data_IF_413112312301
#
_entry.id   IF_413112312301
#
_cell.length_a   1.000
_cell.length_b   1.000
_cell.length_c   1.000
_cell.angle_alpha   90.00
_cell.angle_beta   90.00
_cell.angle_gamma   90.00
#
_symmetry.space_group_name_H-M   'P 1'
#
loop_
_entity.id
_entity.type
_entity.pdbx_description
1 polymer ?
#
# COMPACT_ATOMS: atom_id res chain seq x y z
N UNK A 1 16.65 66.38 -2.68
CA UNK A 1 16.12 64.84 -1.77
C UNK A 1 14.84 63.99 -1.73
N UNK A 2 14.39 63.95 -2.76
CA UNK A 2 13.10 63.17 -3.24
C UNK A 2 13.19 62.05 -4.46
N UNK A 3 14.56 62.35 -5.76
CA UNK A 3 15.17 61.43 -6.79
C UNK A 3 15.82 59.99 -5.95
N UNK A 4 16.50 59.89 -4.63
CA UNK A 4 17.31 59.04 -4.37
C UNK A 4 16.28 57.84 -3.47
N UNK A 5 15.27 57.96 -2.91
CA UNK A 5 14.29 57.28 -2.37
C UNK A 5 13.33 56.38 -3.15
N UNK A 6 13.26 56.64 -4.69
CA UNK A 6 12.37 56.49 -5.46
C UNK A 6 13.48 54.93 -5.93
N UNK A 7 15.03 54.84 -6.36
CA UNK A 7 15.65 54.00 -6.27
C UNK A 7 15.69 52.74 -5.71
N UNK A 8 15.70 53.34 -5.00
CA UNK A 8 15.78 52.68 -3.32
C UNK A 8 14.68 51.47 -3.56
N UNK A 9 13.29 51.68 -3.84
CA UNK A 9 11.79 51.17 -3.64
C UNK A 9 11.52 50.45 -4.76
N UNK A 10 12.63 50.86 -6.04
CA UNK A 10 12.72 49.49 -7.39
C UNK A 10 13.54 48.84 -7.73
N UNK A 11 14.63 49.01 -6.63
CA UNK A 11 15.58 47.85 -6.29
C UNK A 11 14.99 46.76 -5.24
N UNK A 12 14.25 47.00 -4.26
CA UNK A 12 13.34 45.86 -3.34
C UNK A 12 12.29 45.24 -4.31
N UNK A 13 11.87 45.75 -5.12
CA UNK A 13 10.20 44.97 -6.56
C UNK A 13 11.08 43.90 -6.54
N UNK A 14 12.60 43.67 -7.69
CA UNK A 14 13.28 43.14 -7.77
C UNK A 14 14.04 41.45 -7.63
N UNK A 15 13.90 41.59 -6.72
CA UNK A 15 14.40 40.46 -5.24
C UNK A 15 13.15 39.75 -4.20
N UNK A 16 12.07 40.37 -5.14
CA UNK A 16 10.63 39.50 -4.10
C UNK A 16 9.94 38.83 -5.07
N UNK A 17 10.67 38.56 -6.33
CA UNK A 17 10.70 37.25 -6.68
C UNK A 17 10.86 35.84 -6.14
N UNK A 18 10.30 35.76 -4.79
CA UNK A 18 10.25 34.67 -4.44
C UNK A 18 10.14 33.10 -4.90
N UNK A 19 11.33 32.55 -4.46
CA UNK A 19 11.78 31.21 -4.32
C UNK A 19 10.09 30.55 -3.73
N UNK A 20 9.42 30.81 -4.49
CA UNK A 20 8.31 29.56 -4.37
C UNK A 20 8.88 28.53 -4.69
N UNK A 21 10.21 27.59 -4.29
CA UNK A 21 10.23 26.38 -4.86
C UNK A 21 8.91 25.64 -4.54
N UNK A 22 8.33 25.43 -5.28
CA UNK A 22 7.22 24.17 -5.18
C UNK A 22 8.18 22.60 -4.33
N UNK A 23 7.73 22.95 -3.47
CA UNK A 23 8.47 21.42 -2.36
C UNK A 23 7.83 20.31 -3.31
N UNK A 24 8.50 19.97 -4.03
CA UNK A 24 7.29 19.03 -4.65
C UNK A 24 6.44 17.76 -4.06
N UNK A 25 5.78 17.62 -4.20
CA UNK A 25 5.47 16.69 -3.15
C UNK A 25 5.62 15.31 -3.36
N UNK A 26 5.99 14.95 -1.84
CA UNK A 26 6.93 13.62 -1.68
C UNK A 26 7.07 12.51 -2.49
N UNK A 27 5.75 12.32 -3.08
CA UNK A 27 5.36 11.19 -4.20
C UNK A 27 6.40 11.36 -5.26
N UNK A 28 6.41 12.66 -5.37
CA UNK A 28 7.10 12.90 -6.51
C UNK A 28 8.79 12.79 -6.83
N UNK A 29 9.51 13.31 -5.40
CA UNK A 29 10.61 12.80 -5.16
C UNK A 29 11.09 11.10 -5.13
N UNK A 30 10.16 10.54 -4.70
CA UNK A 30 9.95 8.95 -4.43
C UNK A 30 10.07 8.69 -6.10
N UNK A 31 9.22 9.09 -7.17
CA UNK A 31 8.90 9.10 -8.43
C UNK A 31 10.42 9.16 -9.38
N UNK A 32 11.12 10.23 -8.89
CA UNK A 32 12.92 10.42 -9.65
C UNK A 32 13.58 9.51 -9.77
N UNK A 33 13.37 8.49 -8.70
CA UNK A 33 14.32 7.51 -8.20
C UNK A 33 13.66 5.53 -8.45
N UNK A 34 12.28 5.72 -7.94
CA UNK A 34 11.58 4.83 -8.22
C UNK A 34 10.09 5.04 -8.97
N UNK A 35 10.13 4.99 -10.49
CA UNK A 35 8.90 5.37 -11.52
C UNK A 35 7.93 4.22 -11.49
N UNK A 36 8.90 3.00 -11.71
CA UNK A 36 8.10 1.84 -11.75
C UNK A 36 7.58 1.55 -10.56
N UNK A 37 7.73 1.33 -9.31
CA UNK A 37 6.76 1.44 -8.34
C UNK A 37 5.54 2.57 -8.25
N UNK A 38 6.17 3.98 -8.02
CA UNK A 38 5.08 4.92 -8.45
C UNK A 38 4.00 4.70 -9.08
N UNK A 39 4.51 4.37 -10.32
CA UNK A 39 3.30 3.91 -11.29
C UNK A 39 2.39 2.78 -11.02
N UNK A 40 3.17 1.74 -10.44
CA UNK A 40 2.12 0.69 -9.91
C UNK A 40 1.60 0.96 -8.62
N UNK A 41 2.18 1.77 -7.88
CA UNK A 41 1.33 2.34 -6.67
C UNK A 41 0.10 3.40 -7.52
N UNK A 42 0.03 4.03 -8.31
CA UNK A 42 -0.72 5.11 -8.77
C UNK A 42 -2.09 4.21 -9.28
N UNK A 43 -1.75 2.57 -9.89
CA UNK A 43 -2.56 1.91 -10.43
C UNK A 43 -3.78 1.14 -9.54
N UNK A 44 -3.34 1.23 -8.39
CA UNK A 44 -4.19 0.15 -7.37
C UNK A 44 -5.19 0.99 -6.54
N UNK A 45 -5.80 -0.11 -6.16
CA UNK A 45 -7.63 0.43 -5.46
C UNK A 45 -6.48 0.92 -4.32
N UNK A 46 -5.71 0.81 -3.50
CA UNK A 46 -5.16 1.59 -2.19
C UNK A 46 -4.68 3.38 -2.82
N UNK A 47 -4.43 3.77 -3.66
CA UNK A 47 -4.39 5.19 -4.17
C UNK A 47 -5.88 5.70 -4.52
N UNK A 48 -6.41 4.78 -5.10
CA UNK A 48 -8.26 5.27 -5.79
C UNK A 48 -8.54 5.88 -4.37
N UNK A 49 -8.62 4.87 -3.44
CA UNK A 49 -8.98 4.94 -1.82
C UNK A 49 -8.34 6.49 -1.59
N UNK A 50 -6.99 6.35 -1.46
CA UNK A 50 -6.45 7.23 -0.95
C UNK A 50 -6.88 9.10 -1.24
N UNK A 51 -7.10 8.75 -2.70
CA UNK A 51 -7.70 9.90 -3.69
C UNK A 51 -8.74 10.49 -2.69
N UNK A 52 -9.44 9.83 -2.15
CA UNK A 52 -10.71 9.96 -1.39
C UNK A 52 -10.71 10.31 -0.30
N UNK A 53 -9.78 9.77 0.98
CA UNK A 53 -9.34 10.38 1.96
C UNK A 53 -9.72 11.81 1.39
N UNK A 54 -10.43 12.65 2.67
CA UNK A 54 -9.98 13.64 3.45
C UNK A 54 -9.27 14.14 4.27
N UNK A 55 -8.03 15.28 4.26
CA UNK A 55 -7.23 15.02 5.41
C UNK A 55 -6.27 14.29 5.67
N UNK A 56 -5.79 13.93 4.38
CA UNK A 56 -5.17 12.68 4.53
C UNK A 56 -3.31 13.56 3.37
N UNK A 57 -2.38 13.19 3.90
CA UNK A 57 -1.05 13.43 3.75
C UNK A 57 -0.81 13.52 2.32
N UNK A 58 -0.39 13.96 1.30
CA UNK A 58 -0.11 13.73 -0.51
C UNK A 58 1.68 13.63 0.06
N UNK A 59 1.97 13.00 1.21
CA UNK A 59 3.16 12.27 1.84
C UNK A 59 2.63 10.98 1.35
N UNK A 60 1.87 10.05 1.21
CA UNK A 60 1.37 8.22 1.55
C UNK A 60 2.31 7.68 1.50
N UNK A 61 3.44 7.77 0.98
CA UNK A 61 4.21 6.56 0.77
C UNK A 61 5.04 6.56 2.13
N UNK A 62 5.28 7.31 2.93
CA UNK A 62 5.76 7.70 3.99
C UNK A 62 4.53 6.90 5.22
N UNK A 63 3.52 6.57 4.68
CA UNK A 63 2.44 6.09 5.84
C UNK A 63 2.62 4.45 5.56
N UNK A 64 3.02 4.04 4.87
CA UNK A 64 2.86 2.35 4.74
C UNK A 64 4.67 2.39 5.06
N UNK A 65 5.47 2.78 4.36
CA UNK A 65 7.03 2.62 4.27
C UNK A 65 7.72 3.26 5.53
N UNK A 66 7.03 4.35 6.11
CA UNK A 66 8.24 5.00 7.20
C UNK A 66 9.73 5.40 6.88
N UNK A 67 10.44 6.23 7.52
CA UNK A 67 11.62 6.34 7.31
C UNK A 67 11.83 7.21 6.27
N UNK A 68 10.63 7.63 5.24
CA UNK A 68 11.22 8.29 3.72
C UNK A 68 12.17 8.99 3.73
N UNK A 69 12.18 10.09 4.95
CA UNK A 69 13.05 10.84 4.97
C UNK A 69 14.18 10.71 5.28
N UNK A 70 14.52 10.06 6.12
CA UNK A 70 16.20 9.72 5.83
C UNK A 70 16.65 8.39 5.20
N UNK A 71 15.83 8.13 3.96
CA UNK A 71 15.99 7.22 3.35
C UNK A 71 16.59 8.74 1.93
N UNK A 72 16.06 8.88 2.41
CA UNK A 72 16.40 10.39 1.19
C UNK A 72 17.68 11.47 1.05
N UNK A 73 17.92 11.54 2.59
CA UNK A 73 19.50 11.76 3.08
C UNK A 73 20.62 10.83 3.13
N UNK A 74 20.07 9.71 3.16
CA UNK A 74 21.07 8.65 3.54
C UNK A 74 20.98 7.38 2.15
N UNK A 75 19.96 7.31 1.29
CA UNK A 75 20.03 6.32 0.48
C UNK A 75 20.20 4.65 0.78
N UNK A 76 19.75 5.03 1.58
CA UNK A 76 20.16 3.37 2.41
C UNK A 76 18.42 2.63 2.40
N UNK A 77 18.34 1.15 1.97
CA UNK A 77 17.04 0.83 1.74
C UNK A 77 16.99 0.45 3.42
N UNK A 78 17.80 0.16 4.33
CA UNK A 78 17.71 -0.46 5.58
C UNK A 78 16.76 0.88 6.49
N UNK A 79 16.48 1.48 6.22
CA UNK A 79 16.06 3.13 7.15
C UNK A 79 14.08 2.97 6.71
N UNK A 80 13.95 2.32 5.20
CA UNK A 80 13.06 2.07 4.58
C UNK A 80 12.17 1.00 5.13
N UNK A 81 10.61 0.52 5.85
CA UNK A 81 10.21 -0.89 5.66
C UNK A 81 9.80 -1.16 4.23
N UNK A 82 10.35 -2.21 4.41
CA UNK A 82 10.10 -3.17 2.86
C UNK A 82 9.17 -4.68 3.32
N UNK A 83 7.69 -4.19 2.50
CA UNK A 83 6.83 -5.47 2.10
C UNK A 83 7.16 -6.19 1.29
N UNK A 84 8.56 -6.61 0.41
CA UNK A 84 9.05 -7.52 -0.28
C UNK A 84 9.61 -8.54 1.12
N UNK A 85 10.41 -8.29 1.84
CA UNK A 85 10.46 -9.30 3.29
C UNK A 85 9.70 -10.04 3.76
N UNK A 86 9.20 -11.32 4.12
CA UNK A 86 8.24 -12.07 4.90
C UNK A 86 8.20 -12.45 6.17
N UNK A 87 9.44 -11.61 6.82
CA UNK A 87 9.68 -11.70 8.32
C UNK A 87 8.97 -10.47 8.16
N UNK A 88 8.80 -9.31 7.81
CA UNK A 88 8.21 -8.74 8.03
C UNK A 88 6.62 -8.08 8.30
N UNK A 89 5.93 -9.72 7.93
CA UNK A 89 4.70 -9.89 7.85
C UNK A 89 4.22 -9.25 9.11
N UNK A 90 4.42 -9.94 10.01
CA UNK A 90 3.70 -9.19 11.71
C UNK A 90 3.43 -7.90 11.90
N UNK A 91 4.75 -6.88 11.07
CA UNK A 91 4.70 -5.98 11.25
C UNK A 91 3.81 -5.11 10.04
N UNK A 92 3.75 -6.06 8.86
CA UNK A 92 3.00 -5.09 8.01
C UNK A 92 1.77 -5.20 8.37
N UNK A 93 0.94 -6.39 9.07
CA UNK A 93 -0.29 -7.00 9.25
C UNK A 93 -0.64 -5.14 10.58
N UNK A 94 0.12 -5.16 11.41
CA UNK A 94 0.55 -4.04 11.98
C UNK A 94 -0.17 -2.20 11.45
N UNK A 95 0.80 -2.43 10.11
CA UNK A 95 0.76 -1.40 9.29
C UNK A 95 -0.90 -1.05 8.47
N UNK A 96 -1.32 -2.74 8.32
CA UNK A 96 -2.40 -2.29 7.44
C UNK A 96 -4.00 -2.15 8.25
N UNK A 97 -3.66 -2.71 9.67
CA UNK A 97 -4.89 -2.77 10.57
C UNK A 97 -5.00 -1.26 11.04
N UNK A 98 -4.19 -0.48 10.90
CA UNK A 98 -4.26 0.86 11.44
C UNK A 98 -5.51 1.99 10.90
N UNK A 99 -5.85 1.60 9.49
CA UNK A 99 -6.99 1.70 8.98
C UNK A 99 -7.72 0.76 8.81
N UNK A 100 -7.33 -0.46 7.85
CA UNK A 100 -8.67 -1.26 8.10
C UNK A 100 -9.19 -2.52 9.08
N UNK A 101 -8.79 -2.60 10.65
CA UNK A 101 -8.53 -2.83 11.47
C UNK A 101 -9.99 -3.24 12.14
N UNK A 102 -11.06 -1.57 11.67
CA UNK A 102 -12.34 -1.40 12.21
C UNK A 102 -13.21 -2.26 11.47
N UNK A 103 -12.87 -2.26 10.15
CA UNK A 103 -13.68 -2.93 9.04
C UNK A 103 -14.29 -4.18 9.94
N UNK A 104 -15.57 -4.65 9.76
CA UNK A 104 -16.05 -5.69 10.22
C UNK A 104 -15.21 -7.25 9.40
N UNK A 105 -14.96 -7.23 8.28
CA UNK A 105 -13.82 -8.29 7.78
C UNK A 105 -12.88 -8.77 8.39
N UNK A 106 -12.38 -7.79 9.40
CA UNK A 106 -10.76 -7.75 9.39
C UNK A 106 -10.56 -7.34 11.46
N UNK A 107 -11.85 -7.11 11.85
CA UNK A 107 -12.16 -7.02 13.55
C UNK A 107 -11.45 -8.02 14.13
N UNK A 108 -11.48 -9.02 13.56
CA UNK A 108 -11.23 -11.19 14.43
C UNK A 108 -10.05 -11.21 13.85
N UNK A 109 -9.23 -10.57 12.75
CA UNK A 109 -8.08 -10.96 12.07
C UNK A 109 -6.95 -12.06 12.94
N UNK A 110 -6.77 -11.03 14.55
CA UNK A 110 -6.09 -11.82 15.18
C UNK A 110 -6.36 -13.53 15.80
N UNK A 111 -7.87 -13.57 15.64
CA UNK A 111 -8.14 -14.90 16.11
C UNK A 111 -7.94 -15.52 14.58
N UNK A 112 -8.05 -15.36 13.82
CA UNK A 112 -7.88 -16.47 12.28
C UNK A 112 -6.81 -17.17 12.00
N UNK A 113 -6.95 -18.50 11.75
CA UNK A 113 -6.19 -19.46 11.48
C UNK A 113 -4.97 -18.96 10.88
N UNK A 114 -5.29 -18.25 9.57
CA UNK A 114 -4.29 -17.80 9.00
C UNK A 114 -3.20 -16.96 9.78
N UNK A 115 -3.44 -16.25 10.61
CA UNK A 115 -2.69 -14.83 11.16
C UNK A 115 -2.21 -15.80 12.45
N UNK A 116 -2.64 -16.88 13.20
CA UNK A 116 -2.02 -17.95 14.01
C UNK A 116 -1.07 -18.73 13.77
N UNK A 117 -1.11 -18.87 12.39
CA UNK A 117 0.30 -19.68 11.53
C UNK A 117 1.37 -18.84 10.90
N UNK A 118 1.63 -17.82 11.13
CA UNK A 118 2.05 -16.71 10.62
C UNK A 118 1.85 -16.28 9.10
N UNK A 119 1.01 -16.30 8.75
CA UNK A 119 0.07 -15.97 7.34
C UNK A 119 -0.32 -14.53 7.85
N UNK A 120 0.46 -13.81 7.05
CA UNK A 120 -0.04 -12.64 7.18
C UNK A 120 -0.34 -11.59 6.08
N UNK A 121 -0.91 -9.97 5.50
CA UNK A 121 -1.69 -9.85 4.68
C UNK A 121 -0.73 -9.61 3.22
N UNK A 122 0.76 -9.64 3.81
CA UNK A 122 0.93 -9.22 2.30
C UNK A 122 2.06 -11.09 2.00
N UNK A 123 1.44 -12.05 2.84
CA UNK A 123 1.43 -13.02 2.10
C UNK A 123 0.44 -13.41 0.82
N UNK A 124 -0.27 -12.58 0.41
CA UNK A 124 -1.54 -13.04 -0.40
C UNK A 124 -1.51 -11.36 -1.00
N UNK A 125 -1.18 -10.61 -0.53
CA UNK A 125 -1.66 -8.95 -0.77
C UNK A 125 -0.54 -8.43 -1.15
N UNK A 126 -1.04 -7.58 -2.40
CA UNK A 126 0.51 -6.71 -2.89
C UNK A 126 -0.10 -5.47 -3.07
N UNK A 127 0.32 -4.10 -2.81
CA UNK A 127 -0.23 -3.10 -2.97
C UNK A 127 0.31 -2.47 -4.33
N UNK A 128 1.45 -2.43 -5.02
CA UNK A 128 2.48 -1.90 -5.59
C UNK A 128 1.81 -3.03 -7.13
N UNK A 129 0.53 -3.28 -7.54
CA UNK A 129 0.06 -3.48 -8.75
C UNK A 129 -0.52 -3.13 -9.85
N UNK A 130 -0.57 -3.48 -11.05
CA UNK A 130 -0.85 -3.11 -12.28
C UNK A 130 -2.62 -3.45 -12.63
N UNK A 131 -2.30 -4.95 -12.42
CA UNK A 131 -3.51 -5.84 -12.77
C UNK A 131 -3.66 -6.56 -11.49
N UNK A 132 -4.41 -5.89 -10.74
CA UNK A 132 -5.56 -6.68 -9.82
C UNK A 132 -6.62 -7.62 -10.29
N UNK A 133 -5.88 -8.74 -11.03
CA UNK A 133 -6.72 -10.10 -11.21
C UNK A 133 -6.93 -10.51 -9.65
N UNK A 134 -8.21 -10.77 -10.01
CA UNK A 134 -8.95 -11.81 -8.81
C UNK A 134 -8.10 -12.12 -7.95
N UNK A 135 -8.29 -12.72 -6.48
CA UNK A 135 -7.04 -13.36 -5.85
C UNK A 135 -7.57 -14.71 -5.80
N UNK A 136 -6.84 -15.30 -6.88
CA UNK A 136 -6.56 -16.58 -7.70
C UNK A 136 -7.08 -17.54 -7.08
N UNK A 137 -7.74 -18.77 -6.87
CA UNK A 137 -7.72 -19.89 -6.62
C UNK A 137 -6.12 -20.45 -6.57
N UNK A 138 -5.69 -20.15 -7.35
CA UNK A 138 -3.74 -20.62 -7.58
C UNK A 138 -3.62 -20.64 -5.55
N UNK A 139 -3.83 -19.35 -5.73
CA UNK A 139 -3.19 -18.81 -3.92
C UNK A 139 -3.76 -19.14 -2.95
N UNK A 140 -4.75 -20.25 -2.75
CA UNK A 140 -5.44 -20.97 -1.85
C UNK A 140 -4.69 -22.16 -1.69
N UNK A 141 -4.04 -22.55 -2.91
CA UNK A 141 -4.19 -24.21 -3.29
C UNK A 141 -2.42 -24.21 -2.98
N UNK A 142 -1.94 -22.73 -3.10
CA UNK A 142 -0.31 -23.36 -2.67
C UNK A 142 -0.21 -24.12 -1.14
N UNK A 143 -1.00 -23.41 -0.42
CA UNK A 143 -0.87 -24.01 0.95
C UNK A 143 -2.31 -25.11 1.28
N UNK A 144 -3.49 -25.04 0.75
CA UNK A 144 -4.39 -25.80 0.56
C UNK A 144 -4.51 -27.11 0.13
N UNK A 145 -3.08 -28.08 -0.49
CA UNK A 145 -2.85 -29.29 -1.13
C UNK A 145 -3.69 -30.21 -1.24
N UNK A 146 -4.26 -30.51 -0.10
CA UNK A 146 -5.20 -31.35 0.03
C UNK A 146 -6.46 -31.33 -0.61
N UNK A 147 -6.83 -29.99 -0.38
CA UNK A 147 -8.12 -29.32 -1.30
C UNK A 147 -8.03 -29.45 -2.99
N UNK A 148 -6.84 -28.90 -3.30
CA UNK A 148 -6.17 -29.28 -5.06
C UNK A 148 -7.05 -30.80 -5.26
N UNK A 149 -6.61 -31.45 -4.56
CA UNK A 149 -6.78 -32.94 -5.16
C UNK A 149 -8.26 -33.22 -5.06
N UNK A 150 -8.70 -32.60 -4.34
CA UNK A 150 -10.52 -32.99 -3.69
C UNK A 150 -11.43 -32.58 -5.07
N UNK A 151 -10.94 -30.84 -4.38
CA UNK A 151 -11.87 -30.11 -6.11
C UNK A 151 -11.02 -30.44 -7.69
N UNK A 152 -11.01 -31.59 -7.78
CA UNK A 152 -10.54 -32.03 -9.17
C UNK A 152 -11.32 -33.25 -9.30
N UNK A 153 -11.89 -33.98 -8.26
CA UNK A 153 -12.87 -35.51 -8.10
C UNK A 153 -14.11 -35.20 -8.68
N UNK A 154 -14.82 -36.10 -8.57
CA UNK A 154 -16.18 -35.98 -9.40
C UNK A 154 -16.89 -35.33 -8.06
N UNK A 155 -16.99 -35.64 -6.83
CA UNK A 155 -18.41 -34.64 -5.83
C UNK A 155 -17.26 -33.28 -5.48
N UNK A 156 -17.79 -32.66 -6.20
CA UNK A 156 -16.58 -31.43 -5.97
C UNK A 156 -18.13 -30.18 -5.97
N UNK A 157 -17.68 -28.99 -5.20
CA UNK A 157 -18.55 -27.87 -5.05
C UNK A 157 -17.98 -27.33 -7.16
N UNK A 158 -18.37 -26.69 -7.42
CA UNK A 158 -17.74 -26.12 -9.31
C UNK A 158 -17.13 -25.02 -8.96
N UNK A 159 -16.11 -25.61 -8.01
CA UNK A 159 -14.96 -24.18 -7.67
C UNK A 159 -14.01 -23.87 -8.79
N UNK A 160 -13.81 -24.89 -10.15
CA UNK A 160 -12.84 -24.57 -10.78
C UNK A 160 -13.82 -24.44 -12.41
N UNK A 161 -13.21 -23.36 -13.11
CA UNK A 161 -13.35 -23.18 -14.38
C UNK A 161 -14.54 -21.43 -14.71
N UNK A 162 -14.68 -20.86 -13.64
CA UNK A 162 -15.72 -19.57 -13.77
C UNK A 162 -16.59 -20.53 -12.72
N UNK A 163 -16.77 -21.20 -12.05
CA UNK A 163 -17.31 -21.59 -10.35
C UNK A 163 -17.19 -20.90 -9.75
N UNK A 164 -17.92 -21.15 -8.57
CA UNK A 164 -17.66 -20.97 -7.18
C UNK A 164 -16.51 -20.48 -6.64
N UNK A 165 -15.84 -19.58 -6.34
CA UNK A 165 -14.42 -18.91 -5.55
C UNK A 165 -14.93 -19.63 -4.00
N UNK A 166 -13.58 -20.34 -3.29
CA UNK A 166 -13.61 -20.44 -2.29
C UNK A 166 -13.67 -19.63 -1.47
N UNK A 167 -14.02 -18.12 -1.15
CA UNK A 167 -14.14 -16.92 -0.39
C UNK A 167 -15.60 -16.88 -0.16
N UNK A 168 -16.69 -17.19 -1.59
CA UNK A 168 -18.33 -17.28 -1.31
C UNK A 168 -18.53 -17.77 -0.18
N UNK A 169 -18.05 -19.37 0.48
CA UNK A 169 -18.33 -19.57 1.46
C UNK A 169 -17.22 -19.31 2.85
N UNK A 170 -15.38 -19.21 2.38
CA UNK A 170 -14.64 -19.22 2.99
C UNK A 170 -14.37 -17.82 3.51
N UNK A 171 -14.15 -17.20 4.82
CA UNK A 171 -13.56 -16.03 4.69
C UNK A 171 -12.22 -16.33 5.37
N UNK A 172 -11.26 -15.77 4.63
CA UNK A 172 -9.37 -15.92 5.21
C UNK A 172 -9.18 -14.74 6.07
N UNK A 173 -10.28 -14.18 6.70
CA UNK A 173 -10.14 -12.82 7.04
C UNK A 173 -10.77 -12.80 8.12
N UNK A 174 -11.61 -13.84 8.62
CA UNK A 174 -12.41 -13.90 9.93
C UNK A 174 -12.66 -15.22 10.28
N UNK A 175 -12.97 -15.45 11.15
CA UNK A 175 -12.99 -16.61 12.18
C UNK A 175 -14.04 -17.34 11.58
N UNK A 176 -13.84 -18.69 11.03
CA UNK A 176 -15.89 -19.22 10.79
C UNK A 176 -16.60 -19.29 12.01
N UNK A 177 -17.80 -18.88 11.91
CA UNK A 177 -18.96 -18.42 12.92
C UNK A 177 -19.21 -20.15 12.55
#
# INVERSE_FOLDING_TARGET
>A
MKSFQRIFLLYFLLVATSFFVVEAAYDAKCQMCHPEQVKSFESSFHNTAWNKLKNVSQDYCSTCHGGTAKHLETMKKEVIFSFKDKQNGANADGLCLKCHGDNGHFKKWAETKHNKNGVHCISCHKVHIVDAKEYSRKQCLTCHTLVNGKIKGKDKHPTVGGGMPCIACHSPHAPKI
#
